data_IF_485360302847
#
_entry.id   IF_485360302847
#
_cell.length_a   1.000
_cell.length_b   1.000
_cell.length_c   1.000
_cell.angle_alpha   90.00
_cell.angle_beta   90.00
_cell.angle_gamma   90.00
#
_symmetry.space_group_name_H-M   'P 1'
#
loop_
_entity.id
_entity.type
_entity.pdbx_description
1 polymer ?
#
# COMPACT_ATOMS: atom_id res chain seq x y z
N UNK A 1 13.53 -5.06 -13.52
CA UNK A 1 13.41 -3.78 -12.94
C UNK A 1 13.93 -3.01 -11.72
N UNK A 2 14.14 -2.05 -12.15
CA UNK A 2 14.66 -1.35 -10.28
C UNK A 2 13.38 -1.52 -9.81
N UNK A 3 13.70 -1.72 -7.85
CA UNK A 3 12.46 -1.09 -7.45
C UNK A 3 11.30 -0.27 -7.23
N UNK A 4 11.90 1.40 -7.63
CA UNK A 4 12.12 1.88 -7.59
C UNK A 4 10.73 2.30 -9.57
N UNK A 5 11.43 1.69 -10.38
CA UNK A 5 10.46 1.78 -11.52
C UNK A 5 9.16 0.93 -11.43
N UNK A 6 9.50 -0.19 -10.09
CA UNK A 6 7.89 -1.01 -9.90
C UNK A 6 7.46 -0.17 -9.16
N UNK A 7 7.70 1.18 -8.23
CA UNK A 7 7.10 1.43 -7.48
C UNK A 7 6.10 2.32 -8.56
N UNK A 8 7.04 2.82 -9.57
CA UNK A 8 6.36 3.77 -10.56
C UNK A 8 5.25 3.44 -11.49
N UNK A 9 5.62 2.06 -11.85
CA UNK A 9 4.56 1.13 -12.25
C UNK A 9 3.09 1.29 -11.70
N UNK A 10 3.42 0.46 -10.33
CA UNK A 10 2.32 0.56 -9.19
C UNK A 10 1.10 1.76 -8.99
N UNK A 11 2.06 2.89 -9.09
CA UNK A 11 1.20 4.18 -8.88
C UNK A 11 0.87 4.41 -10.41
N UNK A 12 1.07 4.23 -11.67
CA UNK A 12 0.84 4.77 -12.79
C UNK A 12 -0.70 3.59 -13.28
N UNK A 13 -0.27 2.36 -12.48
CA UNK A 13 -1.58 1.27 -12.70
C UNK A 13 -3.01 2.10 -11.67
N UNK A 14 -2.39 2.22 -10.31
CA UNK A 14 -3.58 2.65 -9.72
C UNK A 14 -4.06 4.18 -10.04
N UNK A 15 -3.67 5.39 -10.66
CA UNK A 15 -4.23 6.32 -11.42
C UNK A 15 -4.88 5.55 -12.64
N UNK A 16 -4.58 4.56 -13.40
CA UNK A 16 -5.02 4.16 -14.56
C UNK A 16 -6.78 3.63 -13.75
N UNK A 17 -6.73 2.84 -12.53
CA UNK A 17 -8.29 2.45 -12.45
C UNK A 17 -8.73 3.72 -11.57
N UNK A 18 -8.10 4.49 -10.83
CA UNK A 18 -8.99 5.57 -10.53
C UNK A 18 -9.56 6.40 -11.67
N UNK A 19 -8.94 6.53 -12.94
CA UNK A 19 -9.69 7.04 -14.19
C UNK A 19 -10.59 6.38 -14.54
N UNK A 20 -11.36 5.44 -14.37
CA UNK A 20 -12.51 4.41 -14.46
C UNK A 20 -13.74 5.18 -14.04
N UNK A 21 -13.70 5.70 -13.02
CA UNK A 21 -14.82 6.30 -12.21
C UNK A 21 -15.80 7.38 -13.14
N UNK A 22 -16.82 6.60 -13.03
CA UNK A 22 -18.13 7.13 -13.72
C UNK A 22 -19.18 7.29 -12.49
N UNK A 23 -20.18 8.88 -12.57
CA UNK A 23 -21.25 8.78 -11.89
C UNK A 23 -22.13 7.88 -11.90
N UNK A 24 -22.82 7.72 -10.98
CA UNK A 24 -24.14 6.68 -11.21
C UNK A 24 -25.09 7.40 -10.11
N UNK A 25 -26.32 7.47 -10.66
CA UNK A 25 -27.30 7.70 -10.49
C UNK A 25 -27.83 6.52 -9.32
N UNK A 26 -28.11 6.57 -7.97
CA UNK A 26 -29.05 5.43 -6.99
C UNK A 26 -30.20 6.05 -6.77
N UNK A 27 -31.47 5.79 -6.99
CA UNK A 27 -32.44 6.15 -6.39
C UNK A 27 -32.95 6.10 -5.09
N UNK A 28 -32.14 5.18 -4.64
CA UNK A 28 -32.83 4.62 -2.85
C UNK A 28 -32.04 5.79 -2.30
N UNK A 29 -31.01 6.25 -2.49
CA UNK A 29 -30.40 7.66 -1.69
C UNK A 29 -31.08 9.36 -2.88
N UNK A 30 -31.38 8.74 -3.75
CA UNK A 30 -31.70 9.92 -4.52
C UNK A 30 -30.28 10.94 -4.82
N UNK A 31 -29.56 10.52 -5.04
CA UNK A 31 -28.19 10.98 -5.43
C UNK A 31 -27.07 10.61 -6.09
N UNK A 32 -26.12 10.97 -6.84
CA UNK A 32 -25.17 10.22 -7.42
C UNK A 32 -23.48 9.29 -6.54
N UNK A 33 -23.33 8.47 -7.10
CA UNK A 33 -22.08 7.43 -6.57
C UNK A 33 -21.35 7.31 -7.09
N UNK A 34 -20.02 7.13 -7.25
CA UNK A 34 -18.68 6.58 -8.05
C UNK A 34 -18.76 5.49 -8.48
N UNK A 35 -18.80 4.91 -9.49
CA UNK A 35 -18.90 3.12 -9.79
C UNK A 35 -17.48 3.71 -10.05
N UNK A 36 -16.57 2.06 -10.17
CA UNK A 36 -15.06 1.85 -10.49
C UNK A 36 -15.10 0.68 -11.39
N UNK A 37 -14.42 0.70 -12.93
CA UNK A 37 -13.66 -0.58 -13.59
C UNK A 37 -12.36 -0.75 -13.22
N UNK A 38 -11.93 -0.95 -12.49
CA UNK A 38 -10.81 -1.06 -11.97
C UNK A 38 -10.16 -2.81 -12.35
N UNK A 39 -9.03 -2.87 -13.06
CA UNK A 39 -7.73 -3.72 -13.24
C UNK A 39 -6.97 -4.18 -12.32
N UNK A 40 -6.56 -2.63 -11.21
CA UNK A 40 -4.83 -3.65 -10.86
C UNK A 40 -5.55 -3.29 -9.28
N UNK A 41 -6.04 -2.40 -9.07
CA UNK A 41 -6.37 -2.13 -7.38
C UNK A 41 -7.81 -1.86 -7.67
N UNK A 42 -8.46 -2.42 -6.07
CA UNK A 42 -9.58 -2.67 -5.36
C UNK A 42 -10.06 -1.30 -4.93
N UNK A 43 -10.40 -0.55 -5.90
CA UNK A 43 -10.02 1.51 -5.89
C UNK A 43 -11.39 1.77 -5.04
N UNK A 44 -12.77 0.61 -4.65
CA UNK A 44 -13.80 0.57 -3.66
C UNK A 44 -13.00 1.03 -2.04
N UNK A 45 -12.27 -0.23 -2.27
CA UNK A 45 -11.90 -0.80 -0.66
C UNK A 45 -10.50 0.79 -0.59
N UNK A 46 -10.25 1.27 -1.25
CA UNK A 46 -9.20 2.55 -1.34
C UNK A 46 -10.13 3.64 -1.14
N UNK A 47 -11.27 3.92 -1.43
CA UNK A 47 -12.16 4.73 -1.72
C UNK A 47 -12.56 5.30 -0.30
N UNK A 48 -13.32 3.93 0.03
CA UNK A 48 -13.87 4.07 1.74
C UNK A 48 -13.13 3.48 2.71
N UNK A 49 -11.47 3.20 3.02
CA UNK A 49 -10.77 3.17 3.67
C UNK A 49 -10.01 4.61 3.46
N UNK A 50 -9.50 5.18 2.76
CA UNK A 50 -9.61 6.39 2.94
C UNK A 50 -10.74 7.52 2.84
N UNK A 51 -11.13 6.73 3.39
CA UNK A 51 -12.56 8.08 3.24
C UNK A 51 -12.52 9.47 1.78
N UNK A 52 -12.11 9.09 0.81
CA UNK A 52 -11.95 9.99 0.10
C UNK A 52 -13.34 10.62 -0.19
N UNK A 53 -13.08 12.41 -0.61
CA UNK A 53 -13.68 13.04 -1.07
C UNK A 53 -14.29 12.50 -2.60
N UNK A 54 -15.65 13.22 -3.42
CA UNK A 54 -15.88 13.31 -4.43
C UNK A 54 -14.54 14.31 -5.51
N UNK A 55 -14.36 15.30 -4.58
CA UNK A 55 -13.24 16.01 -5.45
C UNK A 55 -12.19 15.52 -5.48
N UNK A 56 -11.97 14.67 -4.56
CA UNK A 56 -10.35 13.78 -4.66
C UNK A 56 -10.18 12.80 -5.17
N UNK A 57 -11.59 12.08 -5.88
CA UNK A 57 -11.46 10.81 -6.96
C UNK A 57 -11.41 12.16 -8.10
N UNK A 58 -12.29 13.03 -8.56
CA UNK A 58 -12.20 13.75 -9.50
C UNK A 58 -11.00 14.19 -10.00
N UNK A 59 -10.32 14.56 -9.09
CA UNK A 59 -8.80 15.51 -8.86
C UNK A 59 -7.72 14.73 -8.62
N UNK A 60 -8.01 13.03 -8.52
CA UNK A 60 -6.86 12.16 -8.72
C UNK A 60 -5.99 12.10 -9.77
N UNK A 61 -4.95 12.36 -9.04
CA UNK A 61 -3.44 12.54 -9.88
C UNK A 61 -2.81 11.65 -9.52
N UNK A 62 -1.64 11.32 -10.29
CA UNK A 62 -0.13 10.85 -10.41
C UNK A 62 0.20 10.68 -8.91
N UNK A 63 0.48 12.53 -8.96
CA UNK A 63 0.89 12.67 -7.36
C UNK A 63 0.72 11.79 -6.24
N UNK A 64 -0.90 11.86 -6.11
CA UNK A 64 -1.75 11.36 -5.52
C UNK A 64 -1.55 9.91 -5.22
N UNK A 65 -1.71 9.75 -6.51
CA UNK A 65 -1.05 8.06 -6.50
C UNK A 65 -0.62 7.00 -5.86
N UNK A 66 1.33 7.94 -6.50
CA UNK A 66 2.47 7.95 -5.65
C UNK A 66 2.74 8.15 -3.88
N UNK A 67 1.95 9.10 -3.72
CA UNK A 67 1.57 9.15 -2.31
C UNK A 67 1.05 8.15 -1.68
N UNK A 68 0.02 7.60 -2.39
CA UNK A 68 -0.93 6.60 -1.47
C UNK A 68 -0.13 4.99 -2.07
N UNK A 69 0.61 4.81 -2.52
CA UNK A 69 1.55 3.76 -2.72
C UNK A 69 2.67 3.85 -1.92
N UNK A 70 3.45 4.78 -1.53
CA UNK A 70 4.22 5.04 -0.61
C UNK A 70 3.68 4.98 1.12
N UNK A 71 2.93 5.44 1.00
CA UNK A 71 2.08 4.86 2.68
C UNK A 71 1.71 3.61 2.65
N UNK A 72 0.96 2.66 1.64
CA UNK A 72 0.97 1.46 1.43
C UNK A 72 2.14 0.60 2.16
N UNK A 73 3.70 0.71 1.87
CA UNK A 73 4.81 -0.22 1.98
C UNK A 73 4.91 0.59 3.05
N UNK A 74 5.02 1.56 4.30
CA UNK A 74 5.17 2.28 5.37
C UNK A 74 5.87 3.40 5.28
N UNK A 75 5.72 4.33 4.14
CA UNK A 75 6.49 5.50 3.67
C UNK A 75 5.34 6.40 4.06
N UNK A 76 6.43 7.77 4.72
CA UNK A 76 5.18 8.85 4.60
C UNK A 76 4.54 9.54 3.67
N UNK A 77 5.58 10.03 2.84
CA UNK A 77 5.25 10.45 1.21
C UNK A 77 6.11 9.77 0.08
N UNK A 78 5.99 9.87 -1.21
CA UNK A 78 6.69 9.79 -2.36
C UNK A 78 8.12 9.36 -2.37
N UNK A 79 8.65 10.93 -1.64
CA UNK A 79 9.67 11.41 -1.95
C UNK A 79 10.80 10.49 -0.81
N UNK A 80 9.88 10.22 0.14
CA UNK A 80 10.67 9.40 0.90
C UNK A 80 11.75 7.77 0.55
N UNK A 81 10.15 7.40 -0.26
CA UNK A 81 10.30 5.86 -0.83
C UNK A 81 11.66 6.04 -1.96
N UNK A 82 11.37 6.63 -2.73
CA UNK A 82 12.46 7.07 -3.37
C UNK A 82 14.10 7.16 -3.42
N UNK A 83 13.82 7.91 -2.40
CA UNK A 83 15.26 8.21 -1.43
C UNK A 83 15.67 7.74 -0.21
N UNK A 84 15.37 5.96 -0.91
CA UNK A 84 15.06 5.07 0.34
C UNK A 84 16.30 4.22 0.40
N UNK A 85 16.95 3.56 0.99
CA UNK A 85 17.89 2.67 0.82
C UNK A 85 18.10 1.24 0.27
N UNK A 86 18.87 0.45 -0.50
CA UNK A 86 17.87 -0.49 -1.06
C UNK A 86 17.45 -1.66 -0.26
N UNK A 87 17.65 -2.26 0.97
CA UNK A 87 17.17 -2.60 1.94
C UNK A 87 15.70 -2.16 2.49
N UNK A 88 15.69 -0.88 2.34
CA UNK A 88 13.74 -0.21 2.50
C UNK A 88 13.45 -0.25 1.70
N UNK A 89 13.88 -0.43 0.55
CA UNK A 89 13.66 -0.66 -1.01
C UNK A 89 12.90 -1.67 -1.23
N UNK A 90 13.46 -3.15 -0.75
CA UNK A 90 13.23 -4.24 -0.73
C UNK A 90 12.31 -4.72 0.42
N UNK A 91 12.23 -3.90 1.61
CA UNK A 91 11.26 -4.22 2.66
C UNK A 91 9.61 -3.89 2.20
N UNK A 92 9.96 -2.31 1.38
CA UNK A 92 8.86 -2.13 1.03
C UNK A 92 8.24 -2.83 -0.45
N UNK A 93 9.03 -3.80 -0.70
CA UNK A 93 8.47 -4.71 -1.85
C UNK A 93 7.95 -5.77 -1.64
N UNK A 94 8.67 -6.49 -0.45
CA UNK A 94 8.17 -7.54 0.20
C UNK A 94 6.81 -7.26 0.97
N UNK A 95 6.45 -5.90 1.59
CA UNK A 95 5.45 -5.39 2.09
C UNK A 95 4.25 -5.67 0.93
N UNK A 96 4.79 -5.09 -0.42
CA UNK A 96 3.56 -4.81 -1.32
C UNK A 96 3.12 -6.22 -1.92
N UNK A 97 3.82 -6.92 -2.22
CA UNK A 97 4.07 -8.34 -2.90
C UNK A 97 2.72 -9.15 -1.85
N UNK A 98 3.54 -8.66 -0.50
CA UNK A 98 2.59 -10.28 0.25
C UNK A 98 1.89 -9.37 1.15
N UNK A 99 0.87 -8.76 0.41
CA UNK A 99 -0.43 -7.42 1.65
C UNK A 99 -1.39 -8.59 2.08
N UNK A 100 -1.44 -9.61 1.37
CA UNK A 100 -2.77 -10.70 1.98
C UNK A 100 -1.98 -11.46 2.79
N UNK A 101 -0.81 -11.79 3.27
CA UNK A 101 -0.02 -12.54 4.39
C UNK A 101 0.32 -11.56 5.63
N UNK A 102 0.49 -10.24 5.23
CA UNK A 102 0.87 -8.96 6.15
C UNK A 102 0.90 -7.85 5.64
N UNK A 103 0.37 -7.55 6.80
CA UNK A 103 -0.58 -5.90 7.04
C UNK A 103 0.72 -5.40 7.21
N UNK A 104 0.75 -3.91 6.86
CA UNK A 104 1.42 -2.82 7.20
C UNK A 104 1.72 -2.87 8.61
N UNK A 105 0.45 -2.94 9.36
CA UNK A 105 0.64 -2.49 10.90
C UNK A 105 1.02 -3.79 11.83
N UNK A 106 0.73 -4.84 11.38
CA UNK A 106 1.46 -6.34 11.24
C UNK A 106 2.96 -6.13 11.57
N UNK A 107 3.63 -5.66 10.50
CA UNK A 107 5.07 -5.38 10.13
C UNK A 107 5.59 -4.28 11.34
N UNK A 108 4.94 -3.70 11.50
CA UNK A 108 5.16 -2.46 12.47
C UNK A 108 5.46 -2.71 13.57
N UNK A 109 4.29 -3.78 14.07
CA UNK A 109 4.18 -3.99 15.25
C UNK A 109 5.45 -4.81 15.89
N UNK A 110 5.89 -6.06 14.71
CA UNK A 110 6.94 -6.91 15.31
C UNK A 110 8.25 -6.11 14.85
N UNK A 111 8.39 -5.38 13.95
CA UNK A 111 9.84 -4.51 14.15
C UNK A 111 10.07 -3.44 15.70
N UNK A 112 8.76 -3.14 15.92
CA UNK A 112 8.91 -2.53 17.27
C UNK A 112 9.56 -3.35 18.57
N UNK A 113 8.58 -4.57 18.63
CA UNK A 113 9.00 -6.01 18.99
C UNK A 113 10.58 -6.27 19.20
N UNK A 114 10.40 -6.18 17.83
CA UNK A 114 12.27 -6.76 17.81
C UNK A 114 13.31 -5.57 18.14
N UNK A 115 12.82 -3.89 18.05
CA UNK A 115 13.71 -3.35 18.53
C UNK A 115 13.74 -3.14 20.00
N UNK A 116 12.67 -3.46 20.76
CA UNK A 116 12.29 -3.50 21.98
C UNK A 116 12.77 -4.79 23.20
N UNK A 117 13.22 -5.82 22.40
CA UNK A 117 14.01 -6.81 22.83
C UNK A 117 15.50 -6.91 22.76
N UNK A 118 16.15 -5.51 21.46
CA UNK A 118 17.60 -5.50 21.15
C UNK A 118 17.65 -4.22 22.00
N UNK A 119 16.79 -3.30 22.35
CA UNK A 119 16.94 -2.15 23.38
C UNK A 119 17.32 -1.12 22.52
N UNK A 120 17.24 -0.71 21.13
CA UNK A 120 17.83 -0.41 20.08
C UNK A 120 16.91 -0.22 18.85
N UNK A 121 17.07 0.31 18.02
CA UNK A 121 16.28 0.43 16.54
C UNK A 121 17.51 -0.74 15.73
N UNK A 122 16.75 -1.27 14.62
CA UNK A 122 17.20 -2.04 14.18
C UNK A 122 17.59 -1.04 13.06
N UNK A 123 18.73 -1.22 12.11
CA UNK A 123 19.30 -0.55 10.69
C UNK A 123 18.17 -1.47 9.33
N UNK A 124 18.10 -0.74 8.59
CA UNK A 124 17.16 -1.72 7.50
C UNK A 124 17.47 -2.90 7.06
N UNK A 125 19.09 -2.97 7.08
CA UNK A 125 19.61 -4.37 6.85
C UNK A 125 19.30 -5.75 7.80
N UNK A 126 18.93 -4.73 8.95
CA UNK A 126 18.59 -6.17 10.25
C UNK A 126 17.30 -5.78 10.30
N UNK A 127 16.38 -5.03 10.20
CA UNK A 127 14.99 -5.41 9.30
C UNK A 127 14.63 -5.65 8.45
N UNK A 128 15.56 -6.16 7.16
CA UNK A 128 15.08 -6.77 6.43
C UNK A 128 15.57 -8.43 6.57
N UNK A 129 16.67 -8.61 7.13
CA UNK A 129 16.50 -9.76 8.20
C UNK A 129 15.54 -10.37 8.53
N UNK A 130 15.18 -9.89 9.89
CA UNK A 130 13.62 -10.25 10.41
C UNK A 130 12.56 -10.34 9.70
N UNK A 131 12.37 -9.38 8.82
CA UNK A 131 10.91 -9.88 7.64
C UNK A 131 11.02 -11.30 7.13
N UNK A 132 12.78 -11.25 6.41
CA UNK A 132 12.55 -12.32 5.55
C UNK A 132 12.45 -13.55 6.63
N UNK A 133 13.36 -13.78 8.04
CA UNK A 133 13.10 -14.56 8.70
C UNK A 133 11.95 -14.75 9.20
N UNK A 134 10.93 -14.07 9.40
CA UNK A 134 9.51 -13.88 9.31
C UNK A 134 8.98 -14.99 8.57
N UNK A 135 8.82 -14.32 7.09
CA UNK A 135 8.00 -14.78 5.81
C UNK A 135 8.62 -16.26 5.31
N UNK A 136 10.10 -16.22 6.05
CA UNK A 136 10.30 -17.58 5.45
C UNK A 136 9.70 -19.12 6.97
N UNK A 137 9.12 -18.68 7.88
CA UNK A 137 8.71 -19.28 8.92
C UNK A 137 7.11 -19.46 8.49
N UNK A 138 6.35 -20.42 7.72
CA UNK A 138 5.40 -20.54 6.48
C UNK A 138 3.76 -20.55 7.59
N UNK A 139 3.66 -20.10 8.90
CA UNK A 139 2.25 -20.16 9.67
C UNK A 139 1.78 -19.13 9.62
N UNK A 140 2.43 -17.46 9.04
CA UNK A 140 1.90 -16.14 9.83
C UNK A 140 0.90 -15.91 8.03
N UNK A 141 -0.68 -15.56 8.86
CA UNK A 141 -1.20 -14.99 8.37
C UNK A 141 -1.97 -13.88 9.24
N UNK A 142 -1.70 -12.43 8.72
CA UNK A 142 -1.89 -11.39 9.78
C UNK A 142 -3.87 -12.03 10.17
N UNK A 143 -3.94 -11.40 11.28
CA UNK A 143 -5.67 -11.03 11.54
C UNK A 143 -6.46 -10.82 10.78
N UNK A 144 -5.97 -9.89 9.97
CA UNK A 144 -6.54 -8.98 8.98
C UNK A 144 -5.93 -8.03 8.05
N UNK A 145 -5.46 -9.16 7.06
CA UNK A 145 -4.61 -9.02 5.92
C UNK A 145 -5.35 -8.07 4.90
N UNK A 146 -4.53 -7.13 4.69
CA UNK A 146 -5.34 -5.46 3.71
C UNK A 146 -4.70 -5.43 2.16
N UNK A 147 -5.18 -6.19 1.63
CA UNK A 147 -4.77 -6.82 0.47
C UNK A 147 -5.42 -6.03 -0.68
N UNK A 148 -5.12 -4.38 -0.89
CA UNK A 148 -5.78 -3.30 -2.49
C UNK A 148 -5.25 -4.03 -3.80
N UNK A 149 -4.77 -5.19 -3.84
CA UNK A 149 -4.26 -5.44 -5.17
C UNK A 149 -5.47 -6.35 -5.58
N UNK A 150 -5.66 -6.19 -6.91
CA UNK A 150 -6.88 -7.40 -7.66
C UNK A 150 -6.01 -8.32 -8.14
N UNK A 151 -6.35 -9.20 -8.10
CA UNK A 151 -6.12 -11.20 -8.78
C UNK A 151 -6.14 -11.47 -9.81
#
# INVERSE_FOLDING_TARGET
MNRINFFKLQAKNLLKDFKTAHKVYQSDIDDYIYEFSPIFFDVDEIYTSYELSDEEVEKYSLMKAQHFIAQLVGFNKWNDLIKSTEDELEIAKLLFDNQNKLSLDDWKYYLRQAEQINGRKLSSKESLAVLKDYYLNEDFIAAYPHDYRLK
#
